data_IF_196163431895
#
_entry.id   IF_196163431895
#
_cell.length_a   1.000
_cell.length_b   1.000
_cell.length_c   1.000
_cell.angle_alpha   90.00
_cell.angle_beta   90.00
_cell.angle_gamma   90.00
#
_symmetry.space_group_name_H-M   'P 1'
#
loop_
_entity.id
_entity.type
_entity.pdbx_description
1 polymer ?
#
# COMPACT_ATOMS: atom_id res chain seq x y z
N UNK A 1 1.32 -17.57 8.52
CA UNK A 1 2.11 -16.12 9.78
C UNK A 1 0.71 -15.39 9.68
N UNK A 2 0.25 -14.29 10.92
CA UNK A 2 -0.32 -13.97 11.12
C UNK A 2 0.11 -12.22 10.84
N UNK A 3 -0.33 -11.50 10.21
CA UNK A 3 0.33 -10.15 9.92
C UNK A 3 -0.14 -9.32 11.06
N UNK A 4 0.71 -8.55 11.84
CA UNK A 4 0.18 -8.14 12.78
C UNK A 4 -0.14 -6.54 12.76
N UNK A 5 0.94 -6.09 11.84
CA UNK A 5 0.73 -4.67 10.79
C UNK A 5 0.61 -4.84 9.42
N UNK A 6 -0.19 -3.52 9.19
CA UNK A 6 -0.34 -3.25 7.73
C UNK A 6 -0.05 -1.93 7.24
N UNK A 7 1.16 -1.91 6.27
CA UNK A 7 1.39 -0.44 6.22
C UNK A 7 0.89 -0.26 4.69
N UNK A 8 0.05 0.77 4.59
CA UNK A 8 -0.13 1.08 3.10
C UNK A 8 0.67 2.58 3.11
N UNK A 9 1.03 2.16 1.76
CA UNK A 9 2.02 2.99 1.00
C UNK A 9 1.09 3.90 -0.23
N UNK A 10 1.07 4.96 0.04
CA UNK A 10 0.52 5.74 -0.86
C UNK A 10 1.27 6.51 -1.96
N UNK A 11 0.92 6.96 -3.07
CA UNK A 11 1.33 8.02 -3.85
C UNK A 11 1.19 9.34 -3.36
N UNK A 12 2.35 10.38 -3.35
CA UNK A 12 2.66 11.36 -2.90
C UNK A 12 1.61 12.79 -3.53
N UNK A 13 1.79 12.73 -4.56
CA UNK A 13 1.21 13.43 -5.65
C UNK A 13 -0.31 12.91 -5.39
N UNK A 14 -1.16 11.62 -5.32
CA UNK A 14 -2.49 11.82 -4.95
C UNK A 14 -2.91 12.19 -3.93
N UNK A 15 -1.69 12.25 -2.76
CA UNK A 15 -2.46 12.47 -1.13
C UNK A 15 -2.59 14.14 -1.41
N UNK A 16 -1.91 15.16 -2.33
CA UNK A 16 -2.05 16.39 -2.03
C UNK A 16 -3.73 16.89 -2.20
N UNK A 17 -4.75 15.79 -2.32
CA UNK A 17 -5.94 15.74 -2.99
C UNK A 17 -6.95 14.77 -2.22
N UNK A 18 -5.93 13.68 -1.74
CA UNK A 18 -6.99 12.87 -1.55
C UNK A 18 -6.22 12.68 0.33
N UNK A 19 -7.79 12.11 0.73
CA UNK A 19 -7.62 12.49 2.53
C UNK A 19 -7.46 11.11 2.69
N UNK A 20 -7.36 10.18 2.08
CA UNK A 20 -7.15 8.64 2.47
C UNK A 20 -7.94 7.88 3.14
N UNK A 21 -9.37 8.50 3.20
CA UNK A 21 -10.87 8.08 3.84
C UNK A 21 -11.21 6.86 2.96
N UNK A 22 -11.42 6.30 2.22
CA UNK A 22 -11.69 5.31 1.45
C UNK A 22 -10.24 3.88 1.77
N UNK A 23 -9.68 4.20 1.52
CA UNK A 23 -8.38 3.30 1.92
C UNK A 23 -8.54 2.78 3.71
N UNK A 24 -8.97 3.60 4.25
CA UNK A 24 -8.89 3.47 6.01
C UNK A 24 -10.31 2.71 5.86
N UNK A 25 -11.64 3.39 5.89
CA UNK A 25 -12.45 2.10 5.49
C UNK A 25 -12.55 1.04 4.66
N UNK A 26 -11.95 1.30 3.93
CA UNK A 26 -11.73 -0.78 3.00
C UNK A 26 -11.24 -1.60 3.98
N UNK A 27 -10.33 -0.94 4.86
CA UNK A 27 -9.10 -1.25 5.91
C UNK A 27 -9.79 -2.56 7.12
N UNK A 28 -10.71 -1.35 7.54
CA UNK A 28 -11.82 -1.73 8.68
C UNK A 28 -12.84 -2.54 8.46
N UNK A 29 -13.63 -1.99 7.12
CA UNK A 29 -14.24 -3.24 6.83
C UNK A 29 -14.09 -4.45 6.27
N UNK A 30 -12.35 -4.42 5.85
CA UNK A 30 -12.08 -6.07 5.34
C UNK A 30 -12.67 -6.01 3.80
N UNK A 31 -12.81 -5.11 2.83
CA UNK A 31 -13.10 -5.15 2.13
C UNK A 31 -12.01 -4.73 0.24
N UNK A 32 -12.23 -5.40 -0.50
CA UNK A 32 -11.63 -5.20 -1.38
C UNK A 32 -9.88 -5.42 -1.35
N UNK A 33 -8.90 -5.07 -1.19
CA UNK A 33 -7.44 -5.79 -1.16
C UNK A 33 -7.11 -6.29 0.16
N UNK A 34 -7.76 -5.64 1.25
CA UNK A 34 -7.96 -6.31 2.86
C UNK A 34 -9.14 -7.44 2.63
N UNK A 35 -9.42 -7.97 1.86
CA UNK A 35 -10.87 -9.29 2.37
C UNK A 35 -10.38 -10.52 3.13
N UNK A 36 -8.36 -10.68 2.55
CA UNK A 36 -7.93 -11.57 3.06
C UNK A 36 -6.89 -11.35 4.53
N UNK A 37 -7.32 -10.77 5.08
CA UNK A 37 -7.16 -10.52 6.72
C UNK A 37 -8.10 -11.29 8.03
N UNK A 38 -7.47 -12.29 8.37
CA UNK A 38 -8.35 -13.21 9.17
C UNK A 38 -8.44 -12.37 10.73
N UNK A 39 -7.47 -12.09 10.61
CA UNK A 39 -7.15 -11.54 12.05
C UNK A 39 -7.29 -9.48 12.23
N UNK A 40 -6.98 -8.98 13.11
CA UNK A 40 -7.26 -7.45 13.18
C UNK A 40 -6.36 -6.67 13.13
N UNK A 41 -5.38 -6.58 12.25
CA UNK A 41 -3.90 -5.97 12.34
C UNK A 41 -3.92 -4.57 12.93
N UNK A 42 -2.87 -3.92 13.47
CA UNK A 42 -2.60 -2.47 13.41
C UNK A 42 -2.64 -1.97 12.03
N UNK A 43 -2.95 -0.62 11.41
CA UNK A 43 -2.71 -0.39 10.22
C UNK A 43 -1.93 1.33 10.52
N UNK A 44 -0.53 1.54 9.34
CA UNK A 44 -0.17 2.69 9.30
C UNK A 44 -0.10 2.81 7.89
N UNK A 45 -0.27 4.26 7.78
CA UNK A 45 -0.34 4.95 5.83
C UNK A 45 0.81 6.10 5.88
N UNK A 46 1.90 6.33 5.00
CA UNK A 46 2.90 7.27 4.90
C UNK A 46 2.70 7.23 3.47
N UNK A 47 2.73 8.44 2.49
CA UNK A 47 2.98 8.56 1.34
C UNK A 47 4.67 7.84 0.94
N UNK A 48 4.66 7.78 -0.57
CA UNK A 48 5.84 7.34 -1.20
C UNK A 48 6.82 8.59 -0.88
N UNK A 49 6.50 9.62 -0.50
CA UNK A 49 7.48 10.83 -0.36
C UNK A 49 8.44 11.20 -1.50
N UNK A 50 7.47 11.44 -3.01
CA UNK A 50 7.67 11.85 -4.34
C UNK A 50 7.95 10.91 -5.35
N UNK A 51 8.28 10.89 -6.30
CA UNK A 51 8.81 10.46 -7.44
C UNK A 51 10.04 10.71 -7.25
N UNK A 52 11.28 9.80 -7.60
CA UNK A 52 10.78 7.90 -7.27
C UNK A 52 10.60 7.58 -6.60
N UNK A 53 10.28 7.61 -5.69
CA UNK A 53 9.62 6.99 -4.00
C UNK A 53 10.91 6.49 -3.20
N UNK A 54 12.23 6.97 -3.03
CA UNK A 54 13.19 6.86 -2.30
C UNK A 54 13.14 6.66 -0.92
N UNK A 55 12.37 7.44 -0.46
CA UNK A 55 11.85 7.79 0.45
C UNK A 55 11.15 7.32 1.45
N UNK A 56 10.62 5.71 0.66
CA UNK A 56 10.33 4.62 1.30
C UNK A 56 11.13 3.97 2.09
N UNK A 57 12.56 3.76 1.55
CA UNK A 57 13.59 3.35 2.34
C UNK A 57 13.87 3.81 3.80
N UNK A 58 13.43 4.86 4.17
CA UNK A 58 14.02 5.41 5.27
C UNK A 58 12.57 5.91 6.21
N UNK A 59 11.54 5.54 5.47
CA UNK A 59 10.40 5.42 6.36
C UNK A 59 10.15 4.22 7.32
N UNK A 60 10.60 3.10 6.40
CA UNK A 60 10.40 1.51 6.79
C UNK A 60 11.32 1.27 7.37
N UNK A 61 12.53 1.88 7.70
CA UNK A 61 13.64 1.70 8.18
C UNK A 61 13.41 2.49 9.73
N UNK A 62 12.90 3.58 9.87
CA UNK A 62 12.17 4.11 10.95
C UNK A 62 11.23 3.05 11.79
N UNK A 63 10.60 2.84 10.65
CA UNK A 63 9.17 2.03 11.45
C UNK A 63 9.37 0.75 11.85
N UNK A 64 10.40 -0.12 11.13
CA UNK A 64 11.02 -1.05 11.89
C UNK A 64 11.92 -0.73 13.31
N UNK A 65 12.40 0.04 13.41
CA UNK A 65 13.30 0.57 14.19
C UNK A 65 12.31 0.43 15.55
N UNK A 66 11.43 1.16 15.25
CA UNK A 66 10.33 1.43 16.38
C UNK A 66 9.49 0.44 16.60
N UNK A 67 9.12 -0.77 15.79
CA UNK A 67 8.57 -1.87 16.41
C UNK A 67 9.33 -2.84 17.05
N UNK A 68 10.48 -2.76 16.57
CA UNK A 68 11.20 -3.71 17.51
C UNK A 68 11.43 -2.81 18.88
N UNK A 69 11.75 -1.76 18.60
CA UNK A 69 11.93 -0.97 20.19
C UNK A 69 10.85 -0.89 20.98
N UNK A 70 9.30 -1.15 20.80
CA UNK A 70 8.54 -1.13 21.28
C UNK A 70 7.38 -2.38 21.42
N UNK A 71 7.23 -2.92 20.68
CA UNK A 71 6.30 -4.08 20.47
C UNK A 71 6.88 -5.19 19.52
N UNK A 72 8.24 -5.53 19.61
CA UNK A 72 8.83 -6.82 19.62
C UNK A 72 8.08 -7.66 18.23
N UNK A 73 8.17 -6.88 16.97
CA UNK A 73 7.15 -7.08 15.88
C UNK A 73 8.65 -6.85 14.95
N UNK A 74 8.69 -8.18 14.19
CA UNK A 74 9.73 -8.43 13.21
C UNK A 74 8.95 -8.37 11.64
N UNK A 75 9.48 -8.07 10.88
CA UNK A 75 9.38 -7.91 9.11
C UNK A 75 8.26 -8.72 8.62
N UNK A 76 8.33 -10.31 8.91
CA UNK A 76 7.55 -11.12 8.05
C UNK A 76 6.05 -10.97 9.13
N UNK A 77 6.02 -10.23 10.22
CA UNK A 77 4.93 -10.34 10.75
C UNK A 77 4.00 -8.85 9.73
N UNK A 78 4.31 -8.43 9.02
CA UNK A 78 4.01 -6.79 8.67
C UNK A 78 3.90 -7.28 6.76
N UNK A 79 2.71 -6.35 6.60
CA UNK A 79 2.36 -6.75 5.30
C UNK A 79 2.05 -5.16 4.79
N UNK A 80 2.98 -4.75 3.82
CA UNK A 80 3.19 -3.97 2.93
C UNK A 80 1.80 -4.01 1.90
N UNK A 81 0.94 -2.92 1.56
CA UNK A 81 0.42 -2.18 0.40
C UNK A 81 0.40 -1.14 -0.19
N UNK A 82 0.73 -1.69 -1.10
CA UNK A 82 1.01 -0.47 -2.48
C UNK A 82 -0.26 -0.14 -3.15
N UNK A 83 -0.91 1.27 -2.19
CA UNK A 83 -2.19 1.64 -2.56
C UNK A 83 -2.90 1.50 -3.77
N UNK A 84 -4.48 1.17 -4.55
CA UNK A 84 -4.64 1.70 -5.33
C UNK A 84 -4.11 2.45 -6.69
N UNK A 85 -3.72 4.07 -5.68
CA UNK A 85 -3.31 4.94 -6.59
C UNK A 85 -2.09 5.15 -7.10
N UNK A 86 -1.44 3.76 -6.67
CA UNK A 86 0.14 4.08 -7.50
C UNK A 86 0.02 2.29 -8.03
N UNK A 87 -0.58 1.10 -7.72
CA UNK A 87 -0.71 0.02 -8.42
C UNK A 87 -1.72 0.09 -9.40
N UNK A 88 -2.94 0.55 -9.78
CA UNK A 88 -3.66 0.97 -10.79
C UNK A 88 -3.99 1.86 -11.74
N UNK A 89 -4.37 1.80 -13.11
CA UNK A 89 -5.01 3.15 -13.50
C UNK A 89 -6.16 3.13 -13.02
N UNK A 90 -6.66 4.80 -12.86
CA UNK A 90 -7.89 5.67 -12.28
C UNK A 90 -7.52 6.95 -12.94
N UNK A 91 -9.18 7.54 -12.85
CA UNK A 91 -9.65 8.40 -13.46
C UNK A 91 -8.87 9.66 -13.30
N UNK A 92 -7.51 9.76 -12.39
CA UNK A 92 -6.78 10.56 -12.20
C UNK A 92 -5.15 10.64 -12.61
N UNK A 93 -5.04 9.60 -12.70
CA UNK A 93 -3.52 8.90 -12.78
C UNK A 93 -3.27 7.85 -12.96
N UNK A 94 -2.43 7.38 -14.20
CA UNK A 94 -2.47 5.96 -14.61
C UNK A 94 -1.07 5.16 -13.20
N UNK A 95 -1.26 3.99 -13.54
CA UNK A 95 -0.49 3.31 -12.80
C UNK A 95 1.04 3.74 -12.22
N UNK A 96 1.67 3.45 -10.85
CA UNK A 96 2.97 4.33 -10.80
C UNK A 96 3.77 3.63 -12.33
N UNK A 97 4.73 4.70 -12.26
CA UNK A 97 6.17 4.26 -13.03
C UNK A 97 7.19 3.73 -13.05
N UNK A 98 6.80 3.74 -11.36
CA UNK A 98 8.01 3.63 -10.17
C UNK A 98 7.58 2.25 -9.37
N UNK A 99 6.67 1.51 -9.61
CA UNK A 99 5.90 0.90 -8.56
C UNK A 99 6.93 -0.08 -8.55
N UNK A 100 7.51 -1.29 -9.59
CA UNK A 100 8.48 -2.04 -9.60
C UNK A 100 9.85 -1.59 -9.04
N UNK A 101 10.32 -0.50 -9.10
CA UNK A 101 11.31 0.24 -8.59
C UNK A 101 11.20 0.42 -6.71
N UNK A 102 10.41 0.83 -6.25
CA UNK A 102 9.72 0.54 -4.98
C UNK A 102 9.41 -0.94 -4.03
N UNK A 103 9.02 -1.46 -4.97
CA UNK A 103 8.87 -2.72 -4.44
C UNK A 103 10.47 -3.79 -3.94
N UNK A 104 11.45 -3.00 -4.80
CA UNK A 104 12.53 -3.32 -5.07
C UNK A 104 13.68 -2.80 -3.87
N UNK A 105 12.86 -1.85 -3.17
CA UNK A 105 13.49 -0.95 -2.14
C UNK A 105 12.98 -1.53 -1.13
N UNK A 106 11.22 -2.19 -1.17
CA UNK A 106 10.69 -2.40 0.32
C UNK A 106 11.30 -4.33 0.35
N UNK A 107 11.66 -4.89 -0.85
CA UNK A 107 12.10 -6.43 -0.63
C UNK A 107 13.47 -6.38 0.02
N UNK A 108 14.53 -4.86 -0.32
CA UNK A 108 15.84 -4.88 0.09
C UNK A 108 15.98 -4.38 1.31
N UNK A 109 14.81 -3.99 2.06
CA UNK A 109 14.50 -3.66 3.31
C UNK A 109 14.54 -4.86 4.04
N UNK A 110 13.87 -6.01 3.57
CA UNK A 110 13.85 -7.70 4.07
C UNK A 110 12.31 -7.47 4.55
N UNK A 111 11.49 -6.44 3.90
CA UNK A 111 10.24 -7.09 3.56
C UNK A 111 9.90 -7.70 3.01
N UNK A 112 8.62 -9.35 3.25
CA UNK A 112 8.31 -9.78 2.14
C UNK A 112 6.96 -9.87 1.59
N UNK A 113 6.40 -9.54 2.68
CA UNK A 113 4.85 -9.46 2.17
C UNK A 113 4.19 -8.14 1.90
N UNK A 114 4.46 -8.16 0.30
CA UNK A 114 3.73 -6.86 -0.51
C UNK A 114 2.14 -7.43 -1.53
N UNK A 115 1.33 -6.33 -1.04
CA UNK A 115 0.77 -6.54 -1.44
C UNK A 115 0.18 -5.08 -2.34
N UNK A 116 -0.23 -5.87 -3.99
CA UNK A 116 -0.56 -4.04 -4.80
C UNK A 116 -2.41 -4.08 -4.43
N UNK A 117 -2.67 -3.02 -4.00
CA UNK A 117 -4.13 -2.62 -4.12
C UNK A 117 -4.66 -1.87 -2.63
N UNK A 118 -5.34 -1.17 -2.70
CA UNK A 118 -6.35 -0.78 -1.82
C UNK A 118 -7.81 -0.72 -1.49
N UNK A 119 -8.08 0.09 -2.15
CA UNK A 119 -10.00 -0.01 -2.41
C UNK A 119 -10.00 0.23 -4.12
N UNK A 120 -10.72 -0.82 -4.87
CA UNK A 120 -11.28 -0.79 -5.89
C UNK A 120 -12.33 0.06 -6.30
N UNK A 121 -12.51 0.89 -7.19
CA UNK A 121 -13.73 1.66 -7.20
C UNK A 121 -14.61 0.88 -8.18
N UNK A 122 -15.62 0.45 -8.22
CA UNK A 122 -16.93 -0.71 -8.97
C UNK A 122 -16.51 0.43 -10.42
N UNK A 123 -16.25 1.76 -10.52
CA UNK A 123 -16.68 2.33 -12.13
C UNK A 123 -14.86 2.41 -12.59
N UNK A 124 -13.50 2.01 -11.93
CA UNK A 124 -12.22 1.86 -12.39
C UNK A 124 -12.31 0.29 -12.65
N UNK A 125 -13.00 -0.55 -11.76
CA UNK A 125 -13.00 -1.94 -12.41
C UNK A 125 -14.02 -2.22 -13.60
N UNK A 126 -15.02 -1.67 -13.65
CA UNK A 126 -15.59 -1.45 -15.06
C UNK A 126 -15.08 -0.76 -16.40
N UNK A 127 -13.94 0.08 -16.29
CA UNK A 127 -13.15 0.47 -17.15
C UNK A 127 -12.39 -0.52 -17.15
N UNK A 128 -11.95 -0.98 -16.84
CA UNK A 128 -10.85 -2.34 -16.69
C UNK A 128 -11.63 -3.99 -17.09
N UNK A 129 -12.53 -4.17 -17.04
CA UNK A 129 -13.21 -5.13 -17.85
C UNK A 129 -14.10 -4.47 -19.44
N UNK A 130 -14.11 -4.16 -19.38
CA UNK A 130 -14.31 -2.81 -20.86
C UNK A 130 -12.54 -2.84 -21.47
N UNK A 131 -11.40 -3.20 -20.95
CA UNK A 131 -10.54 -2.87 -21.38
C UNK A 131 -9.71 -1.46 -21.78
N UNK A 132 -10.38 -0.39 -21.11
CA UNK A 132 -10.05 0.79 -21.57
C UNK A 132 -8.92 1.21 -20.13
N UNK A 133 -8.88 0.94 -19.15
CA UNK A 133 -8.07 0.81 -17.77
C UNK A 133 -7.44 -0.55 -17.94
N UNK A 134 -5.93 -0.63 -17.72
CA UNK A 134 -4.97 -1.86 -17.52
C UNK A 134 -5.45 -2.54 -16.07
N UNK A 135 -5.58 -3.79 -16.44
CA UNK A 135 -5.71 -5.10 -15.10
C UNK A 135 -3.86 -5.64 -14.93
N UNK A 136 -3.38 -5.41 -13.97
CA UNK A 136 -2.02 -5.85 -13.65
C UNK A 136 -1.80 -6.91 -13.13
#
# INVERSE_FOLDING_TARGET
MTTKYVVIIQCDMAKNRCSGMRCTNAFYEKTDAFKNYDNDPKYISFTCGGCSGKLVSSKLANFSNWLKKYEDIEKDEITIHLSSCMSTDNSHYDRCPNIDYIKQIINKKGYKNIVEGSIFSKKSEKLREEGIYKKY
#
